data_IF_773875846729
#
_entry.id   IF_773875846729
#
_cell.length_a   1.000
_cell.length_b   1.000
_cell.length_c   1.000
_cell.angle_alpha   90.00
_cell.angle_beta   90.00
_cell.angle_gamma   90.00
#
_symmetry.space_group_name_H-M   'P 1'
#
loop_
_entity.id
_entity.type
_entity.pdbx_description
1 polymer ?
#
# COMPACT_ATOMS: atom_id res chain seq x y z
N UNK A 1 -18.78 53.44 -52.96
CA UNK A 1 -18.47 53.26 -52.09
C UNK A 1 -17.93 52.71 -51.10
N UNK A 2 -18.23 51.97 -50.98
CA UNK A 2 -17.94 51.27 -49.96
C UNK A 2 -17.16 50.59 -49.49
N UNK A 3 -16.94 50.13 -48.47
CA UNK A 3 -17.10 49.98 -47.72
C UNK A 3 -16.82 49.38 -46.88
N UNK A 4 -16.48 49.02 -46.82
CA UNK A 4 -16.36 48.20 -45.88
C UNK A 4 -15.70 47.65 -45.31
N UNK A 5 -16.24 47.47 -44.97
CA UNK A 5 -15.53 47.25 -43.89
C UNK A 5 -15.74 46.24 -43.10
N UNK A 6 -15.72 45.65 -42.72
CA UNK A 6 -15.76 45.42 -42.36
C UNK A 6 -15.16 44.25 -41.83
N UNK A 7 -14.61 44.27 -41.24
CA UNK A 7 -14.38 43.65 -40.80
C UNK A 7 -13.66 43.54 -39.72
N UNK A 8 -14.03 43.61 -39.15
CA UNK A 8 -13.37 43.33 -38.30
C UNK A 8 -13.93 42.45 -37.58
N UNK A 9 -14.24 42.49 -37.35
CA UNK A 9 -14.69 41.48 -37.20
C UNK A 9 -14.47 40.62 -36.36
N UNK A 10 -13.89 40.28 -36.51
CA UNK A 10 -13.53 39.63 -36.13
C UNK A 10 -12.42 39.35 -35.46
N UNK A 11 -12.58 39.86 -34.45
CA UNK A 11 -11.81 39.45 -34.00
C UNK A 11 -12.35 39.06 -32.81
N UNK A 12 -13.06 38.81 -32.76
CA UNK A 12 -13.54 37.98 -31.51
C UNK A 12 -13.05 37.21 -31.52
N UNK A 13 -12.95 36.41 -31.72
CA UNK A 13 -12.52 35.40 -31.62
C UNK A 13 -11.36 35.28 -30.84
N UNK A 14 -11.12 36.03 -30.58
CA UNK A 14 -10.38 35.55 -29.75
C UNK A 14 -10.61 34.70 -28.57
N UNK A 15 -10.74 33.86 -28.71
CA UNK A 15 -11.37 33.35 -27.50
C UNK A 15 -10.39 33.04 -27.05
N UNK A 16 -9.65 33.74 -25.77
CA UNK A 16 -9.06 33.02 -25.01
C UNK A 16 -9.09 32.23 -24.85
N UNK A 17 -7.55 30.89 -24.94
CA UNK A 17 -8.22 30.04 -24.16
C UNK A 17 -8.40 29.79 -22.66
N UNK A 18 -9.45 29.58 -22.37
CA UNK A 18 -9.97 29.62 -20.53
C UNK A 18 -8.22 29.26 -20.51
N UNK A 19 -7.66 29.54 -19.42
CA UNK A 19 -6.56 28.49 -18.84
C UNK A 19 -7.34 27.72 -18.13
N UNK A 20 -6.99 26.79 -18.40
CA UNK A 20 -7.07 25.27 -18.03
C UNK A 20 -7.75 25.25 -16.56
N UNK A 21 -8.85 25.94 -15.71
CA UNK A 21 -8.16 25.40 -14.13
C UNK A 21 -7.40 24.69 -13.64
N UNK A 22 -6.38 25.03 -12.97
CA UNK A 22 -5.35 24.62 -12.96
C UNK A 22 -5.70 23.45 -12.03
N UNK A 23 -5.53 22.62 -12.91
CA UNK A 23 -5.64 21.70 -11.85
C UNK A 23 -4.76 21.46 -10.98
N UNK A 24 -5.37 21.95 -9.55
CA UNK A 24 -4.30 22.26 -8.58
C UNK A 24 -4.29 20.56 -7.88
N UNK A 25 -2.93 20.29 -7.79
CA UNK A 25 -2.71 19.31 -7.42
C UNK A 25 -2.62 19.29 -6.14
N UNK A 26 -3.39 19.36 -5.53
CA UNK A 26 -4.02 19.56 -4.14
C UNK A 26 -2.49 18.39 -3.91
N UNK A 27 -2.00 18.56 -3.06
CA UNK A 27 -0.97 17.40 -2.12
C UNK A 27 -1.79 16.73 -1.69
N UNK A 28 -1.63 15.34 -1.88
CA UNK A 28 -2.71 14.30 -1.39
C UNK A 28 -2.54 14.63 0.15
N UNK A 29 -3.17 14.85 0.71
CA UNK A 29 -3.24 14.68 2.70
C UNK A 29 -2.31 13.47 2.85
N UNK A 30 -1.88 13.96 3.72
CA UNK A 30 -0.39 12.65 4.05
C UNK A 30 -1.51 12.12 5.08
N UNK A 31 -1.20 10.36 4.92
CA UNK A 31 -2.33 9.20 4.98
C UNK A 31 -2.04 9.11 6.71
N UNK A 32 -2.73 9.37 7.34
CA UNK A 32 -2.95 8.97 8.90
C UNK A 32 -2.61 7.94 9.34
N UNK A 33 -1.37 7.21 9.78
CA UNK A 33 -1.63 5.93 9.75
C UNK A 33 -1.60 5.72 11.63
N UNK A 34 -1.66 4.65 12.01
CA UNK A 34 -1.72 4.32 13.73
C UNK A 34 -0.40 4.18 13.58
N UNK A 35 -0.41 4.43 14.90
CA UNK A 35 1.04 4.82 15.77
C UNK A 35 1.57 3.22 16.17
N UNK A 36 3.31 3.08 16.14
CA UNK A 36 3.85 1.74 16.78
C UNK A 36 3.83 0.78 15.49
N UNK A 37 3.98 1.18 14.24
CA UNK A 37 3.60 0.36 13.17
C UNK A 37 5.39 0.40 12.66
N UNK A 38 5.88 -0.73 12.93
CA UNK A 38 7.55 -0.54 11.83
C UNK A 38 7.35 -0.04 10.63
N UNK A 39 8.54 1.02 10.64
CA UNK A 39 8.92 1.78 9.54
C UNK A 39 8.37 1.48 7.85
N UNK A 40 9.17 0.31 7.61
CA UNK A 40 8.81 -0.34 6.32
C UNK A 40 7.07 -0.91 6.37
N UNK A 41 6.42 -1.25 6.88
CA UNK A 41 5.62 -1.64 7.12
C UNK A 41 4.60 -0.16 7.08
N UNK A 42 4.95 0.99 8.19
CA UNK A 42 4.25 2.20 7.43
C UNK A 42 3.98 2.74 6.04
N UNK A 43 5.72 2.44 5.71
CA UNK A 43 5.91 2.97 4.47
C UNK A 43 5.38 2.70 2.95
N UNK A 44 4.86 1.16 3.37
CA UNK A 44 4.43 0.23 2.45
C UNK A 44 2.44 0.78 2.86
N UNK A 45 2.26 1.05 3.60
CA UNK A 45 0.69 1.41 4.06
C UNK A 45 0.17 2.86 3.37
N UNK A 46 1.56 3.43 2.78
CA UNK A 46 1.26 4.56 2.41
C UNK A 46 0.86 4.16 1.16
N UNK A 47 1.57 3.60 0.38
CA UNK A 47 1.22 2.89 -1.28
C UNK A 47 0.14 2.22 -1.36
N UNK A 48 0.01 1.39 -0.11
CA UNK A 48 -1.05 0.46 -0.44
C UNK A 48 -2.53 0.17 0.63
N UNK A 49 -2.97 0.03 0.15
CA UNK A 49 -4.34 -0.02 1.12
C UNK A 49 -4.01 -1.30 2.47
N UNK A 50 -3.42 -2.52 1.43
CA UNK A 50 -3.17 -3.49 2.17
C UNK A 50 -2.01 -4.27 1.48
N UNK A 51 -1.20 -4.77 2.95
CA UNK A 51 0.01 -4.66 3.16
C UNK A 51 0.21 -6.29 3.49
N UNK A 52 0.83 -7.18 2.98
CA UNK A 52 1.20 -8.85 3.66
C UNK A 52 2.82 -8.04 4.09
N UNK A 53 2.82 -9.06 5.32
CA UNK A 53 4.38 -8.71 6.26
C UNK A 53 4.68 -9.97 6.47
N UNK A 54 5.45 -10.39 6.34
CA UNK A 54 6.20 -11.41 6.39
C UNK A 54 7.57 -11.87 7.30
N UNK A 55 7.22 -12.24 8.67
CA UNK A 55 8.16 -12.44 9.54
C UNK A 55 9.05 -13.56 9.13
N UNK A 56 10.33 -13.58 9.06
CA UNK A 56 10.82 -14.66 8.76
C UNK A 56 12.76 -14.67 9.19
N UNK A 57 13.28 -16.19 9.42
CA UNK A 57 14.42 -16.08 10.00
C UNK A 57 15.39 -16.34 9.09
N UNK A 58 16.35 -15.53 8.33
CA UNK A 58 16.85 -15.91 7.20
C UNK A 58 17.82 -17.12 6.97
N UNK A 59 18.21 -17.75 8.30
CA UNK A 59 18.79 -18.93 8.47
C UNK A 59 18.12 -19.82 8.54
N UNK A 60 16.89 -20.45 8.58
CA UNK A 60 16.18 -20.79 8.68
C UNK A 60 14.83 -21.18 7.09
N UNK A 61 15.16 -22.74 6.54
CA UNK A 61 14.91 -22.90 4.87
C UNK A 61 13.38 -22.88 4.62
N UNK A 62 12.50 -23.09 5.88
CA UNK A 62 11.11 -22.89 5.93
C UNK A 62 11.01 -21.72 6.09
N UNK A 63 11.24 -20.64 6.47
CA UNK A 63 10.95 -19.65 6.64
C UNK A 63 11.30 -18.85 5.25
N UNK A 64 12.38 -19.08 4.68
CA UNK A 64 12.66 -18.47 3.25
C UNK A 64 11.64 -19.22 2.41
N UNK A 65 11.56 -20.36 2.63
CA UNK A 65 9.83 -20.86 1.62
C UNK A 65 8.65 -19.91 1.88
N UNK A 66 7.90 -20.12 3.27
CA UNK A 66 7.35 -19.18 3.68
C UNK A 66 7.19 -17.64 2.77
N UNK A 67 8.59 -17.23 3.00
CA UNK A 67 8.45 -15.82 2.37
C UNK A 67 8.27 -15.43 1.12
N UNK A 68 8.86 -16.73 0.42
CA UNK A 68 8.57 -16.46 -1.01
C UNK A 68 7.34 -16.68 -1.13
N UNK A 69 6.47 -17.68 -0.49
CA UNK A 69 5.23 -18.16 -0.46
C UNK A 69 4.41 -16.39 -0.32
N UNK A 70 4.60 -15.72 0.76
CA UNK A 70 4.04 -14.78 1.20
C UNK A 70 4.00 -13.46 0.21
N UNK A 71 5.02 -13.78 -0.28
CA UNK A 71 5.41 -12.33 -1.80
C UNK A 71 4.75 -12.67 -2.77
N UNK A 72 4.45 -14.16 -3.28
CA UNK A 72 3.89 -14.43 -4.31
C UNK A 72 2.06 -14.40 -3.83
N UNK A 73 1.85 -14.65 -2.87
CA UNK A 73 0.13 -14.04 -2.80
C UNK A 73 0.33 -12.77 -2.30
N UNK A 74 0.70 -11.74 -2.11
CA UNK A 74 0.67 -10.56 -2.28
C UNK A 74 0.78 -10.45 -3.65
N UNK A 75 1.35 -10.71 -4.36
CA UNK A 75 1.34 -10.19 -5.82
C UNK A 75 0.00 -10.79 -6.57
N UNK A 76 -0.32 -11.76 -6.31
CA UNK A 76 -1.80 -12.29 -6.72
C UNK A 76 -2.80 -11.53 -6.48
N UNK A 77 -2.70 -10.67 -5.36
CA UNK A 77 -3.77 -10.36 -4.90
C UNK A 77 -3.50 -8.53 -4.61
N UNK A 78 -2.26 -7.99 -5.95
CA UNK A 78 -1.50 -6.56 -5.62
C UNK A 78 -1.56 -5.83 -4.69
N UNK A 79 -1.32 -6.99 -3.54
CA UNK A 79 -1.07 -6.07 -1.92
C UNK A 79 0.25 -5.78 -1.99
N UNK A 80 0.86 -4.93 -1.30
CA UNK A 80 1.87 -4.22 -0.39
C UNK A 80 2.76 -5.55 0.28
N UNK A 81 4.06 -5.57 -0.27
CA UNK A 81 4.78 -7.00 0.43
C UNK A 81 5.59 -6.20 1.04
N UNK A 82 5.75 -6.55 2.24
CA UNK A 82 7.07 -6.02 3.36
C UNK A 82 7.52 -7.39 4.54
N UNK A 83 9.18 -7.89 3.74
CA UNK A 83 10.14 -9.16 4.71
C UNK A 83 10.29 -7.99 5.89
N UNK A 84 9.82 -8.52 7.05
CA UNK A 84 10.94 -7.84 8.49
C UNK A 84 11.64 -9.53 8.87
N UNK A 85 13.19 -9.01 9.15
CA UNK A 85 13.76 -10.35 9.54
C UNK A 85 13.69 -10.10 10.90
N UNK A 86 13.50 -11.20 11.63
CA UNK A 86 13.04 -11.54 12.83
C UNK A 86 14.67 -11.58 13.65
N UNK A 87 15.46 -11.61 13.08
CA UNK A 87 17.11 -10.83 13.77
C UNK A 87 17.17 -9.55 14.07
N UNK A 88 16.55 -8.59 13.36
CA UNK A 88 16.76 -7.25 12.92
C UNK A 88 15.46 -6.58 14.03
N UNK A 89 16.32 -6.78 15.05
CA UNK A 89 15.29 -5.73 16.09
C UNK A 89 14.17 -4.46 16.25
N UNK A 90 15.18 -3.67 15.41
CA UNK A 90 14.79 -2.55 14.46
C UNK A 90 13.03 -2.85 13.72
N UNK A 91 13.46 -3.44 12.93
CA UNK A 91 12.22 -3.89 12.19
C UNK A 91 10.77 -4.48 13.06
N UNK A 92 11.45 -5.64 13.67
CA UNK A 92 10.72 -6.27 14.31
C UNK A 92 10.13 -5.66 16.02
N UNK A 93 10.61 -4.91 16.60
CA UNK A 93 10.48 -4.79 17.77
C UNK A 93 9.21 -3.83 18.37
N UNK A 94 9.31 -2.96 17.07
CA UNK A 94 7.36 -2.60 17.60
C UNK A 94 5.94 -3.63 16.94
N UNK A 95 6.32 -4.82 16.43
CA UNK A 95 5.62 -5.45 16.33
C UNK A 95 5.73 -6.49 17.56
N UNK A 96 6.50 -6.43 18.12
CA UNK A 96 6.56 -7.44 19.38
C UNK A 96 6.17 -6.78 20.78
N UNK A 97 6.17 -5.55 20.74
CA UNK A 97 5.51 -4.61 21.27
C UNK A 97 3.72 -4.59 21.53
N UNK A 98 3.38 -4.63 20.41
CA UNK A 98 1.74 -4.70 20.12
C UNK A 98 1.44 -5.86 19.82
N UNK A 99 1.83 -6.95 19.36
CA UNK A 99 1.72 -8.54 19.01
C UNK A 99 1.67 -9.26 20.07
N UNK A 100 2.72 -8.80 21.23
CA UNK A 100 3.38 -10.08 22.19
C UNK A 100 4.69 -10.81 21.04
N UNK A 101 4.12 -12.17 21.87
CA UNK A 101 5.59 -13.17 20.90
C UNK A 101 4.34 -13.66 19.51
N UNK A 102 5.26 -13.65 18.35
CA UNK A 102 4.77 -14.01 17.09
C UNK A 102 6.09 -15.12 16.80
N UNK A 103 5.77 -15.82 16.50
CA UNK A 103 6.00 -17.32 16.14
C UNK A 103 7.32 -16.74 14.39
N UNK A 104 8.29 -17.26 14.05
CA UNK A 104 8.58 -17.28 12.70
C UNK A 104 8.66 -18.86 12.01
N UNK A 105 8.08 -18.85 10.59
CA UNK A 105 7.57 -17.77 10.30
C UNK A 105 6.29 -17.66 10.30
N UNK A 106 5.75 -16.42 10.58
CA UNK A 106 4.40 -15.59 10.55
C UNK A 106 4.30 -15.16 9.23
N UNK A 107 2.84 -14.54 9.27
CA UNK A 107 2.32 -14.11 8.18
C UNK A 107 1.15 -12.96 8.46
N UNK A 108 1.60 -11.61 8.19
CA UNK A 108 0.39 -10.34 8.62
C UNK A 108 -0.34 -9.99 8.15
N UNK A 109 -1.32 -9.61 7.79
CA UNK A 109 -2.09 -8.78 6.30
C UNK A 109 -2.42 -7.51 7.05
N UNK A 110 -2.00 -6.31 7.30
CA UNK A 110 -2.55 -5.05 7.77
C UNK A 110 -3.45 -4.34 6.24
N UNK A 111 -4.32 -3.79 6.82
CA UNK A 111 -4.94 -2.70 6.12
C UNK A 111 -4.58 -1.24 6.64
N UNK A 112 -5.00 -0.36 5.71
CA UNK A 112 -4.95 1.26 6.34
C UNK A 112 -5.55 1.23 7.09
N UNK A 113 -5.61 2.38 7.93
CA UNK A 113 -4.60 2.76 8.87
C UNK A 113 -3.50 2.21 9.48
N UNK A 114 -3.22 0.86 9.82
CA UNK A 114 -2.74 0.61 10.14
C UNK A 114 -2.68 -1.36 11.38
N UNK A 115 -4.45 -1.50 10.51
CA UNK A 115 -4.77 -2.44 11.52
C UNK A 115 -4.68 -4.18 10.90
N UNK A 116 -4.13 -4.96 12.05
CA UNK A 116 -3.88 -6.24 11.61
C UNK A 116 -5.26 -6.78 11.37
N UNK A 117 -5.21 -7.14 10.23
CA UNK A 117 -6.93 -7.97 9.83
C UNK A 117 -6.70 -9.19 9.65
N UNK A 118 -5.73 -9.91 9.27
CA UNK A 118 -5.04 -11.42 9.38
C UNK A 118 -3.82 -11.74 9.64
N UNK A 119 -4.00 -13.02 10.45
CA UNK A 119 -2.71 -13.13 11.32
C UNK A 119 -2.36 -15.03 10.92
N UNK A 120 -1.44 -15.09 10.86
CA UNK A 120 -0.99 -17.12 10.63
C UNK A 120 0.11 -16.85 11.51
N UNK A 121 0.15 -17.48 11.72
CA UNK A 121 1.32 -18.55 12.99
C UNK A 121 1.84 -19.60 11.85
N UNK A 122 3.30 -19.73 12.12
CA UNK A 122 3.62 -20.75 11.09
C UNK A 122 3.57 -20.02 9.84
N UNK A 123 3.86 -21.18 8.94
CA UNK A 123 3.75 -21.35 7.18
C UNK A 123 2.42 -21.32 6.16
N UNK A 124 2.36 -19.92 6.10
CA UNK A 124 1.11 -19.75 4.89
C UNK A 124 1.46 -20.15 3.67
N UNK A 125 0.92 -20.90 2.82
CA UNK A 125 0.58 -20.73 1.26
C UNK A 125 0.28 -19.64 0.51
N UNK A 126 1.00 -19.62 -0.47
CA UNK A 126 0.59 -18.36 -1.87
C UNK A 126 -0.84 -18.18 -1.74
N UNK A 127 -1.65 -19.46 -1.65
CA UNK A 127 -3.43 -19.10 -2.45
C UNK A 127 -3.75 -18.88 -0.89
N UNK A 128 -3.55 -19.21 -0.05
CA UNK A 128 -4.01 -18.83 1.30
C UNK A 128 -3.53 -17.34 1.52
N UNK A 129 -2.66 -16.91 1.51
CA UNK A 129 -2.47 -15.11 1.51
C UNK A 129 -3.37 -14.44 0.56
N UNK A 130 -3.11 -14.91 -0.75
CA UNK A 130 -4.03 -14.22 -1.46
C UNK A 130 -5.35 -14.25 -1.10
N UNK A 131 -5.88 -15.10 -0.56
CA UNK A 131 -7.38 -15.63 -0.14
C UNK A 131 -7.38 -13.97 1.14
N UNK A 132 -6.30 -14.71 2.28
CA UNK A 132 -6.56 -13.47 3.56
C UNK A 132 -6.93 -12.22 2.58
N UNK A 133 -5.75 -11.44 1.84
CA UNK A 133 -5.88 -9.78 0.70
C UNK A 133 -7.25 -10.04 0.62
N UNK A 134 -7.69 -10.60 0.02
CA UNK A 134 -9.10 -10.99 -1.37
C UNK A 134 -10.48 -10.50 0.51
N UNK A 135 -10.08 -11.36 1.17
CA UNK A 135 -10.88 -11.39 2.32
C UNK A 135 -11.19 -10.06 2.94
N UNK A 136 -9.59 -9.30 3.24
CA UNK A 136 -9.67 -8.34 3.85
C UNK A 136 -9.92 -7.18 3.12
N UNK A 137 -10.16 -6.91 2.14
CA UNK A 137 -10.62 -5.89 0.85
C UNK A 137 -12.05 -5.85 1.20
N UNK A 138 -13.05 -6.77 0.75
CA UNK A 138 -14.02 -7.63 0.74
C UNK A 138 -14.80 -6.92 1.90
N UNK A 139 -14.38 -6.92 3.20
CA UNK A 139 -14.47 -6.54 3.90
C UNK A 139 -14.58 -5.04 4.69
N UNK A 140 -14.08 -4.32 3.91
CA UNK A 140 -14.26 -2.96 4.01
C UNK A 140 -15.71 -2.01 4.11
N UNK A 141 -16.03 -1.62 5.18
CA UNK A 141 -17.16 -1.23 4.87
C UNK A 141 -17.34 0.22 4.11
#
# INVERSE_FOLDING_TARGET
>A
MRKPGTHETLRGTLVKPHPKPAVVHAKPKPIALLPGLPPEVAAALRKHELVVVSLYDPQARVDQISLAEASAGAEVAHAGFVPLNVLRQRQTGPLMRQLGVVPDPAVLVYRRPGELVARFDGFADRDTVAQAVVNAAAATP
#
